data_IF_550407248720
#
_entry.id   IF_550407248720
#
_cell.length_a   1.000
_cell.length_b   1.000
_cell.length_c   1.000
_cell.angle_alpha   90.00
_cell.angle_beta   90.00
_cell.angle_gamma   90.00
#
_symmetry.space_group_name_H-M   'P 1'
#
loop_
_entity.id
_entity.type
_entity.pdbx_description
1 polymer ?
#
# COMPACT_ATOMS: atom_id res chain seq x y z
N UNK A 1 37.07 -84.39 -19.79
CA UNK A 1 37.87 -84.00 -21.46
C UNK A 1 36.86 -82.75 -22.02
N UNK A 2 37.94 -81.90 -21.83
CA UNK A 2 37.34 -80.29 -21.61
C UNK A 2 36.44 -79.64 -21.35
N UNK A 3 36.55 -78.10 -20.74
CA UNK A 3 36.51 -76.92 -21.00
C UNK A 3 35.42 -76.33 -21.33
N UNK A 4 34.72 -75.42 -21.14
CA UNK A 4 35.88 -73.88 -21.17
C UNK A 4 35.00 -72.67 -20.09
N UNK A 5 35.02 -71.82 -19.71
CA UNK A 5 34.83 -70.93 -18.86
C UNK A 5 34.18 -69.90 -19.96
N UNK A 6 33.38 -69.21 -19.24
CA UNK A 6 33.09 -67.34 -19.86
C UNK A 6 32.13 -67.33 -20.91
N UNK A 7 31.66 -66.03 -21.55
CA UNK A 7 31.66 -64.64 -20.55
C UNK A 7 30.34 -64.26 -20.17
N UNK A 8 30.35 -63.57 -19.14
CA UNK A 8 29.50 -62.48 -18.76
C UNK A 8 29.74 -61.18 -19.92
N UNK A 9 29.00 -60.46 -20.49
CA UNK A 9 28.74 -59.29 -21.53
C UNK A 9 28.69 -57.69 -20.30
N UNK A 10 29.34 -57.75 -19.79
CA UNK A 10 28.94 -56.49 -19.01
C UNK A 10 29.23 -55.47 -19.98
N UNK A 11 27.85 -54.28 -20.26
CA UNK A 11 28.20 -53.07 -20.59
C UNK A 11 29.20 -52.28 -20.72
N UNK A 12 30.31 -51.98 -21.23
CA UNK A 12 31.68 -50.86 -20.88
C UNK A 12 30.69 -49.48 -20.82
N UNK A 13 30.07 -48.58 -20.06
CA UNK A 13 30.25 -47.39 -19.88
C UNK A 13 31.14 -46.48 -20.00
N UNK A 14 31.28 -46.04 -21.66
CA UNK A 14 32.69 -45.29 -22.33
C UNK A 14 32.67 -44.10 -21.03
N UNK A 15 33.19 -43.86 -20.10
CA UNK A 15 33.35 -42.14 -19.47
C UNK A 15 34.10 -41.74 -20.38
N UNK A 16 34.11 -40.89 -21.54
CA UNK A 16 34.77 -40.12 -21.91
C UNK A 16 34.77 -38.93 -20.81
N UNK A 17 35.76 -38.53 -20.53
CA UNK A 17 36.14 -37.17 -19.49
C UNK A 17 36.08 -36.15 -20.56
N UNK A 18 35.86 -35.22 -20.31
CA UNK A 18 35.24 -33.29 -20.76
C UNK A 18 36.61 -33.36 -20.55
N UNK A 19 37.07 -32.14 -22.08
CA UNK A 19 38.17 -31.83 -22.65
C UNK A 19 38.38 -30.85 -21.79
N UNK A 20 39.35 -29.79 -21.56
CA UNK A 20 39.59 -28.68 -20.67
C UNK A 20 38.99 -27.29 -21.13
N UNK A 21 38.98 -27.27 -23.01
CA UNK A 21 38.59 -26.57 -23.62
C UNK A 21 36.45 -26.34 -23.56
N UNK A 22 36.20 -27.72 -23.37
CA UNK A 22 34.85 -27.78 -22.89
C UNK A 22 34.27 -27.43 -21.67
N UNK A 23 34.89 -27.71 -20.57
CA UNK A 23 34.76 -26.98 -19.14
C UNK A 23 34.83 -25.94 -19.38
N UNK A 24 35.59 -25.29 -20.03
CA UNK A 24 36.11 -24.04 -19.76
C UNK A 24 34.94 -23.25 -20.68
N UNK A 25 34.45 -24.22 -21.86
CA UNK A 25 33.53 -23.05 -22.33
C UNK A 25 31.96 -23.50 -21.87
N UNK A 26 31.46 -24.77 -21.25
CA UNK A 26 30.47 -24.65 -20.00
C UNK A 26 30.47 -23.69 -19.12
N UNK A 27 32.30 -23.45 -18.31
CA UNK A 27 31.60 -22.27 -17.09
C UNK A 27 31.40 -21.05 -17.92
N UNK A 28 32.12 -20.52 -18.96
CA UNK A 28 32.16 -19.00 -19.26
C UNK A 28 30.38 -18.95 -19.41
N UNK A 29 29.69 -19.68 -20.28
CA UNK A 29 28.36 -20.01 -20.98
C UNK A 29 27.22 -19.96 -19.59
N UNK A 30 27.90 -20.67 -19.06
CA UNK A 30 26.70 -20.65 -17.70
C UNK A 30 27.26 -19.71 -16.69
N UNK A 31 28.29 -18.72 -16.41
CA UNK A 31 28.46 -17.55 -15.81
C UNK A 31 27.39 -16.49 -16.54
N UNK A 32 27.75 -16.52 -17.87
CA UNK A 32 27.22 -15.55 -19.27
C UNK A 32 25.43 -15.45 -18.41
N UNK A 33 24.96 -16.72 -18.42
CA UNK A 33 23.24 -16.77 -17.97
C UNK A 33 23.05 -17.01 -16.70
N UNK A 34 24.06 -16.59 -15.65
CA UNK A 34 23.77 -16.33 -14.47
C UNK A 34 24.19 -15.27 -14.22
N UNK A 35 24.95 -14.34 -14.97
CA UNK A 35 24.44 -13.00 -14.84
C UNK A 35 23.61 -12.51 -15.44
N UNK A 36 23.00 -12.53 -16.67
CA UNK A 36 22.14 -11.87 -17.47
C UNK A 36 20.57 -12.63 -17.02
N UNK A 37 20.77 -13.48 -15.87
CA UNK A 37 19.30 -14.07 -15.45
C UNK A 37 19.90 -12.83 -14.29
N UNK A 38 20.68 -12.58 -13.36
CA UNK A 38 20.39 -11.94 -12.07
C UNK A 38 20.23 -10.66 -12.68
N UNK A 39 20.41 -9.89 -13.89
CA UNK A 39 20.39 -8.76 -14.22
C UNK A 39 18.88 -8.36 -14.86
N UNK A 40 17.93 -9.42 -15.49
CA UNK A 40 16.72 -9.41 -15.65
C UNK A 40 15.69 -9.56 -14.74
N UNK A 41 16.35 -10.36 -13.96
CA UNK A 41 15.47 -10.55 -12.24
C UNK A 41 15.60 -9.03 -11.43
N UNK A 42 16.83 -8.01 -11.48
CA UNK A 42 17.00 -6.93 -10.99
C UNK A 42 15.95 -6.15 -12.08
N UNK A 43 15.67 -6.23 -12.78
CA UNK A 43 14.58 -5.33 -13.82
C UNK A 43 13.30 -5.86 -13.87
N UNK A 44 13.08 -6.73 -13.35
CA UNK A 44 11.94 -7.24 -12.97
C UNK A 44 11.30 -6.64 -12.17
N UNK A 45 12.15 -6.69 -10.81
CA UNK A 45 11.79 -5.83 -9.67
C UNK A 45 11.88 -4.57 -9.75
N UNK A 46 12.72 -3.92 -10.38
CA UNK A 46 12.32 -2.71 -10.58
C UNK A 46 11.38 -2.34 -11.17
N UNK A 47 10.83 -2.53 -12.76
CA UNK A 47 9.40 -2.65 -13.52
C UNK A 47 8.65 -2.66 -12.40
N UNK A 48 8.44 -3.69 -10.89
CA UNK A 48 6.99 -4.27 -10.66
C UNK A 48 7.13 -2.81 -9.75
N UNK A 49 8.02 -2.40 -9.00
CA UNK A 49 8.38 -1.09 -8.40
C UNK A 49 7.53 -0.18 -8.97
N UNK A 50 8.17 0.28 -10.06
CA UNK A 50 7.49 1.76 -11.01
C UNK A 50 5.62 1.60 -11.33
N UNK A 51 5.68 -0.17 -11.46
CA UNK A 51 4.44 0.01 -11.82
C UNK A 51 3.27 0.09 -10.47
N UNK A 52 3.70 -0.40 -9.56
CA UNK A 52 2.59 -0.15 -8.54
C UNK A 52 2.66 1.49 -8.28
N UNK A 53 3.85 1.80 -8.15
CA UNK A 53 4.09 3.73 -7.94
C UNK A 53 3.05 4.20 -8.93
N UNK A 54 2.87 3.70 -10.49
CA UNK A 54 2.26 3.98 -11.07
C UNK A 54 0.78 3.99 -11.06
N UNK A 55 0.09 2.72 -10.94
CA UNK A 55 -1.11 2.19 -10.37
C UNK A 55 -1.44 3.17 -9.14
N UNK A 56 -0.89 3.82 -8.31
CA UNK A 56 -1.35 4.08 -7.04
C UNK A 56 -1.49 5.69 -7.40
N UNK A 57 -0.63 6.30 -8.32
CA UNK A 57 -0.35 7.82 -8.66
C UNK A 57 -2.03 7.71 -10.02
N UNK A 58 -1.78 6.86 -11.15
CA UNK A 58 -3.37 7.41 -11.62
C UNK A 58 -4.65 6.85 -11.38
N UNK A 59 -4.57 5.88 -10.58
CA UNK A 59 -5.56 5.29 -10.39
C UNK A 59 -6.17 5.36 -8.49
N UNK A 60 -5.30 5.25 -7.88
CA UNK A 60 -5.96 4.95 -6.59
C UNK A 60 -5.93 6.73 -5.73
N UNK A 61 -4.61 7.37 -5.69
CA UNK A 61 -4.67 8.66 -5.65
C UNK A 61 -6.15 9.52 -5.74
N UNK A 62 -6.04 9.54 -7.56
CA UNK A 62 -7.34 10.35 -8.16
C UNK A 62 -8.73 9.97 -6.91
N UNK A 63 -8.77 8.82 -7.37
CA UNK A 63 -10.08 8.69 -6.65
C UNK A 63 -10.46 8.19 -5.02
N UNK A 64 -9.46 8.36 -3.72
CA UNK A 64 -9.42 8.76 -2.64
C UNK A 64 -9.47 10.28 -2.63
N UNK A 65 -9.28 10.70 -3.43
CA UNK A 65 -8.79 12.40 -3.66
C UNK A 65 -10.53 12.97 -4.16
N UNK A 66 -11.09 12.19 -4.87
CA UNK A 66 -12.36 12.30 -5.08
C UNK A 66 -13.39 12.02 -4.14
N UNK A 67 -13.33 11.08 -3.89
CA UNK A 67 -13.77 10.55 -2.37
C UNK A 67 -14.29 11.54 -1.20
N UNK A 68 -12.84 12.15 -0.74
CA UNK A 68 -12.59 12.70 0.20
C UNK A 68 -12.99 14.25 -0.27
N UNK A 69 -12.69 14.50 -1.14
CA UNK A 69 -13.79 15.95 -1.72
C UNK A 69 -15.01 16.07 -1.75
N UNK A 70 -15.75 15.02 -1.48
CA UNK A 70 -16.78 14.52 -1.94
C UNK A 70 -17.47 14.68 -0.32
N UNK A 71 -16.87 14.14 0.54
CA UNK A 71 -17.44 14.12 1.85
C UNK A 71 -17.02 15.38 2.15
N UNK A 72 -15.73 15.72 2.53
CA UNK A 72 -15.44 17.45 3.55
C UNK A 72 -16.04 18.23 2.77
N UNK A 73 -16.91 18.45 1.66
CA UNK A 73 -17.43 19.58 1.17
C UNK A 73 -18.73 19.57 1.60
N UNK A 74 -19.38 18.35 1.94
CA UNK A 74 -20.68 18.27 2.41
C UNK A 74 -20.85 18.73 4.07
N UNK A 75 -19.42 18.24 4.92
CA UNK A 75 -19.21 18.81 5.94
C UNK A 75 -18.77 20.27 6.43
N UNK A 76 -20.19 20.73 7.36
CA UNK A 76 -20.45 21.90 8.00
C UNK A 76 -18.69 22.40 8.99
N UNK A 77 -18.61 21.40 9.39
CA UNK A 77 -17.65 21.49 10.33
C UNK A 77 -16.04 20.34 10.12
N UNK A 78 -14.70 20.53 10.53
CA UNK A 78 -14.11 19.50 10.36
C UNK A 78 -12.89 19.96 11.80
N UNK A 79 -12.58 18.88 12.07
CA UNK A 79 -11.14 18.87 13.25
C UNK A 79 -10.48 17.58 13.48
N UNK A 80 -9.21 17.87 13.50
CA UNK A 80 -8.42 16.99 13.46
C UNK A 80 -7.85 16.63 14.57
N UNK A 81 -6.99 15.31 14.32
CA UNK A 81 -6.49 14.41 15.78
C UNK A 81 -5.70 13.95 15.24
N UNK A 82 -4.45 14.10 16.10
CA UNK A 82 -3.42 12.87 15.62
C UNK A 82 -3.50 11.51 15.98
N UNK A 83 -4.08 11.08 16.55
CA UNK A 83 -4.68 9.73 17.02
C UNK A 83 -6.25 9.02 17.05
N UNK A 84 -6.52 8.28 17.04
CA UNK A 84 -8.00 7.92 17.11
C UNK A 84 -8.17 7.66 18.19
N UNK A 85 -7.52 7.43 19.35
CA UNK A 85 -7.68 7.35 21.06
C UNK A 85 -8.10 9.25 20.79
N UNK A 86 -6.98 10.11 20.76
CA UNK A 86 -6.91 11.47 21.14
C UNK A 86 -8.86 11.95 20.77
N UNK A 87 -8.94 11.41 19.01
CA UNK A 87 -10.24 11.41 18.27
C UNK A 87 -11.46 11.10 19.42
N UNK A 88 -11.43 9.35 19.96
CA UNK A 88 -12.61 9.43 20.32
C UNK A 88 -12.53 9.86 22.15
N UNK A 89 -11.78 10.58 22.72
CA UNK A 89 -11.94 11.37 24.08
C UNK A 89 -11.66 12.68 23.54
N UNK A 90 -12.36 12.87 22.46
CA UNK A 90 -12.27 14.44 21.98
C UNK A 90 -11.24 15.30 22.46
N UNK A 91 -9.83 15.24 22.66
CA UNK A 91 -9.25 15.32 23.05
C UNK A 91 -7.77 15.97 22.30
N UNK A 92 -6.70 17.03 22.48
CA UNK A 92 -6.14 17.15 21.83
C UNK A 92 -6.08 17.61 20.10
N UNK A 93 -7.01 18.32 19.81
CA UNK A 93 -7.29 19.04 18.15
C UNK A 93 -5.99 19.59 17.99
N UNK A 94 -5.37 18.64 16.94
CA UNK A 94 -3.92 19.47 15.66
C UNK A 94 -4.25 20.18 14.91
N UNK A 95 -3.73 20.96 14.10
CA UNK A 95 -3.80 20.76 12.62
C UNK A 95 -2.70 20.83 12.06
N UNK A 96 -1.58 19.94 12.49
CA UNK A 96 -0.34 19.53 11.82
C UNK A 96 -0.29 18.18 11.99
N UNK A 97 0.09 16.69 11.00
CA UNK A 97 0.29 15.51 10.91
C UNK A 97 -0.64 15.08 11.71
N UNK A 98 -1.92 14.99 11.34
CA UNK A 98 -3.04 14.43 12.01
C UNK A 98 -3.01 13.25 11.46
N UNK A 99 -3.31 12.31 11.90
CA UNK A 99 -3.92 11.01 11.08
C UNK A 99 -5.59 10.89 10.89
N UNK A 100 -6.09 11.48 11.53
CA UNK A 100 -7.62 11.39 12.04
C UNK A 100 -8.12 12.86 11.88
N UNK A 101 -8.85 12.71 10.96
CA UNK A 101 -9.71 13.66 10.45
C UNK A 101 -11.34 13.63 10.35
N UNK A 102 -11.94 14.41 11.90
CA UNK A 102 -13.51 14.08 12.52
C UNK A 102 -14.50 14.91 11.46
N UNK A 103 -15.49 15.11 11.16
CA UNK A 103 -16.16 15.73 10.46
C UNK A 103 -17.40 16.16 10.77
N UNK A 104 -18.31 16.57 11.04
CA UNK A 104 -19.98 17.44 11.00
C UNK A 104 -20.51 17.43 10.13
N UNK A 105 -21.76 17.10 9.71
CA UNK A 105 -22.69 17.19 8.77
C UNK A 105 -23.85 17.93 9.64
N UNK A 106 -24.21 18.83 9.23
CA UNK A 106 -25.79 19.45 10.17
C UNK A 106 -26.97 18.68 9.17
N UNK A 107 -27.65 18.08 9.86
CA UNK A 107 -29.05 17.44 9.82
C UNK A 107 -29.46 18.65 9.63
N UNK A 108 -31.14 18.03 9.07
CA UNK A 108 -32.41 18.92 9.07
C UNK A 108 -32.96 18.82 9.73
N UNK A 109 -34.25 19.42 10.21
CA UNK A 109 -35.10 19.56 11.31
C UNK A 109 -35.68 18.05 11.81
N UNK A 110 -35.88 16.59 11.09
CA UNK A 110 -36.09 15.53 10.79
C UNK A 110 -35.11 14.66 10.76
N UNK A 111 -33.93 14.87 11.07
CA UNK A 111 -32.17 14.02 11.30
C UNK A 111 -31.12 14.55 11.74
N UNK A 112 -30.82 14.44 12.76
CA UNK A 112 -30.12 15.15 13.92
C UNK A 112 -28.88 15.03 13.03
N UNK A 113 -27.55 15.85 13.61
CA UNK A 113 -26.74 16.05 13.05
C UNK A 113 -26.15 14.39 13.29
N UNK A 114 -24.92 14.45 12.36
CA UNK A 114 -24.15 13.14 11.94
C UNK A 114 -22.53 12.98 11.49
N UNK A 115 -21.61 12.94 12.18
CA UNK A 115 -20.62 13.14 12.28
C UNK A 115 -19.69 11.50 11.45
N UNK A 116 -18.86 11.90 10.52
CA UNK A 116 -17.80 11.21 9.61
C UNK A 116 -16.61 11.25 10.24
N UNK A 117 -15.62 10.39 10.46
CA UNK A 117 -14.47 10.10 11.10
C UNK A 117 -13.49 9.09 10.00
N UNK A 118 -12.62 9.99 9.31
CA UNK A 118 -11.65 9.27 8.28
C UNK A 118 -10.70 8.90 9.18
N UNK A 119 -9.66 8.06 9.30
CA UNK A 119 -9.18 7.58 9.90
C UNK A 119 -7.96 6.61 8.75
N UNK A 120 -6.73 6.91 9.40
CA UNK A 120 -5.48 6.00 8.82
C UNK A 120 -5.58 4.61 9.53
N UNK A 121 -5.45 3.55 9.26
CA UNK A 121 -5.00 2.50 9.86
C UNK A 121 -3.27 2.02 9.19
N UNK A 122 -2.35 2.66 10.42
CA UNK A 122 -0.85 1.93 10.25
C UNK A 122 -0.89 0.56 10.14
N UNK A 123 -1.56 -0.35 10.45
CA UNK A 123 -1.17 -1.16 10.83
C UNK A 123 -1.73 -2.14 9.36
N UNK A 124 -2.86 -1.99 8.91
CA UNK A 124 -3.59 -2.69 8.11
C UNK A 124 -3.07 -1.86 6.76
N UNK A 125 -2.86 -0.76 7.01
CA UNK A 125 -2.18 0.14 5.65
C UNK A 125 -3.81 0.36 4.66
N UNK A 126 -4.49 1.31 5.30
CA UNK A 126 -6.10 1.23 5.11
C UNK A 126 -6.46 2.62 5.54
N UNK A 127 -6.91 3.46 4.36
CA UNK A 127 -7.85 4.43 5.10
C UNK A 127 -9.24 4.22 5.01
N UNK A 128 -9.97 4.16 6.14
CA UNK A 128 -11.43 4.34 6.75
C UNK A 128 -12.06 5.09 7.01
N UNK A 129 -13.48 4.74 6.69
CA UNK A 129 -14.41 5.97 6.72
C UNK A 129 -15.23 4.94 8.30
N UNK A 130 -15.58 6.37 8.89
CA UNK A 130 -16.43 5.84 10.42
C UNK A 130 -17.77 6.65 9.91
N UNK A 131 -18.77 6.24 10.20
CA UNK A 131 -19.92 7.16 9.96
C UNK A 131 -20.71 6.83 11.44
N UNK A 132 -21.13 8.42 12.39
CA UNK A 132 -21.33 8.20 13.39
C UNK A 132 -22.87 9.47 13.49
N UNK A 133 -23.69 9.16 14.62
CA UNK A 133 -24.35 9.51 15.19
C UNK A 133 -24.26 10.61 16.44
N UNK A 134 -22.69 9.96 16.99
CA UNK A 134 -22.41 11.15 18.27
C UNK A 134 -20.74 10.55 18.20
N UNK A 135 -19.92 11.59 18.39
CA UNK A 135 -18.54 11.88 18.22
C UNK A 135 -18.24 10.60 19.33
N UNK A 136 -18.74 10.77 20.65
CA UNK A 136 -18.46 9.45 21.81
C UNK A 136 -19.01 8.07 21.00
N UNK A 137 -19.80 7.85 20.01
CA UNK A 137 -19.78 6.61 19.74
C UNK A 137 -18.53 6.17 18.46
N UNK A 138 -17.47 6.52 19.01
CA UNK A 138 -16.01 6.08 18.00
C UNK A 138 -15.45 5.37 19.06
N UNK A 139 -15.40 5.63 20.08
CA UNK A 139 -15.27 4.49 21.31
C UNK A 139 -15.37 3.04 21.47
N UNK A 140 -16.87 3.27 20.93
CA UNK A 140 -17.69 2.05 20.59
C UNK A 140 -17.83 1.24 19.32
N UNK A 141 -17.36 1.96 18.15
CA UNK A 141 -17.47 1.42 16.72
C UNK A 141 -16.45 0.99 16.88
N UNK A 142 -16.45 -0.24 16.67
CA UNK A 142 -14.82 -1.39 16.05
C UNK A 142 -14.70 -1.54 14.57
N UNK A 143 -15.85 -1.29 13.77
CA UNK A 143 -15.87 -1.78 12.50
C UNK A 143 -15.91 -0.29 10.92
N UNK A 144 -15.28 -0.44 10.57
CA UNK A 144 -15.66 1.10 9.56
C UNK A 144 -16.67 0.78 9.04
N UNK A 145 -17.82 2.05 8.47
CA UNK A 145 -18.59 2.05 7.73
C UNK A 145 -18.09 1.84 6.15
N UNK A 146 -17.25 2.01 5.55
CA UNK A 146 -16.60 1.52 5.09
C UNK A 146 -14.73 1.65 4.63
N UNK A 147 -14.31 1.19 3.66
CA UNK A 147 -12.72 0.88 3.28
C UNK A 147 -12.73 2.09 2.15
N UNK A 148 -11.94 3.31 2.41
CA UNK A 148 -11.83 4.47 1.26
C UNK A 148 -10.47 4.34 0.69
N UNK A 149 -9.90 2.72 0.94
CA UNK A 149 -8.40 2.64 0.37
C UNK A 149 -7.49 1.69 0.85
N UNK A 150 -7.05 0.72 0.47
CA UNK A 150 -6.53 0.07 0.49
C UNK A 150 -4.82 -0.28 0.02
N UNK A 151 -4.58 0.56 -0.46
CA UNK A 151 -3.19 0.63 -0.81
C UNK A 151 -2.17 2.00 -0.57
N UNK A 152 -2.34 2.50 0.71
CA UNK A 152 -1.53 3.96 0.52
C UNK A 152 -1.32 2.91 2.28
N UNK A 153 0.22 3.09 2.17
CA UNK A 153 0.92 3.17 3.01
C UNK A 153 1.30 4.22 3.98
N UNK A 154 0.13 5.36 4.01
CA UNK A 154 0.18 6.51 5.03
C UNK A 154 -0.95 7.91 4.49
N UNK A 155 -1.17 8.24 5.03
CA UNK A 155 -2.34 9.19 5.31
C UNK A 155 -2.14 10.54 6.63
N UNK A 156 -1.99 11.96 6.13
CA UNK A 156 -1.48 12.92 6.90
C UNK A 156 -2.42 14.35 6.54
N UNK A 157 -3.54 14.28 7.44
CA UNK A 157 -4.00 15.57 7.56
C UNK A 157 -3.36 17.20 7.92
N UNK A 158 -3.65 18.18 7.76
CA UNK A 158 -3.03 19.23 8.22
C UNK A 158 -3.77 20.52 7.73
N UNK A 159 -3.71 21.74 8.38
CA UNK A 159 -4.26 22.91 7.74
C UNK A 159 -2.79 23.52 7.17
N UNK A 160 -2.56 24.03 6.26
CA UNK A 160 -2.10 25.40 6.06
C UNK A 160 -2.60 26.37 5.23
N UNK A 161 -2.28 27.59 5.74
CA UNK A 161 -2.92 28.96 5.47
C UNK A 161 -5.10 29.21 5.61
N UNK A 162 -5.28 27.82 6.26
CA UNK A 162 -6.77 27.72 6.57
C UNK A 162 -7.01 26.86 5.42
N UNK A 163 -6.34 26.27 4.69
CA UNK A 163 -6.46 25.57 4.03
C UNK A 163 -6.72 24.00 4.49
N UNK A 164 -7.47 22.91 4.18
CA UNK A 164 -7.23 21.29 5.07
C UNK A 164 -6.15 20.72 3.32
N UNK A 165 -5.10 20.37 4.12
CA UNK A 165 -4.26 19.62 3.04
C UNK A 165 -4.18 18.16 3.55
N UNK A 166 -4.52 17.49 2.57
CA UNK A 166 -4.45 15.28 2.47
C UNK A 166 -3.26 15.03 2.13
N UNK A 167 -1.94 14.76 2.87
CA UNK A 167 -0.68 14.18 1.85
C UNK A 167 -1.37 12.27 2.36
N UNK A 168 -1.28 11.83 0.97
CA UNK A 168 -1.24 10.21 0.62
C UNK A 168 0.09 10.21 0.09
N UNK A 169 0.36 8.99 0.96
CA UNK A 169 1.74 8.09 1.01
C UNK A 169 1.25 7.04 0.12
N UNK A 170 1.65 6.51 -1.26
CA UNK A 170 1.46 5.16 -1.47
C UNK A 170 3.13 4.40 -1.17
N UNK A 171 2.96 3.35 -2.50
CA UNK A 171 3.87 1.93 -2.76
C UNK A 171 5.06 2.69 -2.73
N UNK A 172 6.08 2.06 -2.42
CA UNK A 172 7.66 2.84 -3.01
C UNK A 172 7.43 4.36 -2.92
N UNK A 173 7.21 4.65 -1.71
CA UNK A 173 7.17 6.46 -1.14
C UNK A 173 6.92 7.59 -1.97
N UNK A 174 6.16 6.78 -3.32
CA UNK A 174 5.05 7.87 -3.83
C UNK A 174 4.21 8.95 -2.94
N UNK A 175 4.30 10.28 -3.09
CA UNK A 175 3.78 11.06 -2.41
C UNK A 175 2.72 11.75 -3.25
N UNK A 176 1.37 12.32 -2.37
CA UNK A 176 0.67 13.36 -3.42
C UNK A 176 0.23 14.13 -2.36
N UNK A 177 0.16 15.25 -2.72
CA UNK A 177 -0.79 16.44 -1.35
C UNK A 177 -2.03 17.30 -2.32
N UNK A 178 -2.81 16.97 -1.42
CA UNK A 178 -4.40 17.61 -2.29
C UNK A 178 -4.80 18.45 -1.13
N UNK A 179 -4.97 19.57 -1.71
CA UNK A 179 -6.10 20.62 -1.47
C UNK A 179 -7.18 20.14 -1.28
N UNK A 180 -8.16 21.21 -0.11
CA UNK A 180 -9.50 21.03 -0.04
C UNK A 180 -9.79 21.85 0.95
N UNK A 181 -11.25 22.58 0.39
CA UNK A 181 -11.73 23.79 1.22
C UNK A 181 -13.48 22.93 1.45
N UNK A 182 -13.97 23.31 2.96
CA UNK A 182 -15.22 23.20 2.73
C UNK A 182 -15.78 24.36 2.27
N UNK A 183 -17.24 24.30 1.99
CA UNK A 183 -17.93 25.17 1.40
C UNK A 183 -18.60 25.54 1.98
N UNK A 184 -18.46 26.91 2.83
CA UNK A 184 -19.07 27.29 3.79
C UNK A 184 -20.19 28.13 3.53
#
# INVERSE_FOLDING_TARGET
>A
MKTHLSSTTGSALTRRGFTLIEMTTVIIVGLMIAVMSLTLFNHQLTTYQIINTQNFLIHEAPQVNNTLNRIVSRANFFRLYPTLTDAESGSNSTITNASVLALQFSGTADQPDSFGVIAFDSEANELNYYHLESMAQLAVVEEPAWRISGQVNGASFYVENGVLRIKLTGPNGAEIIYSTTTLR
#
